data_IF_576459490065
#
_entry.id   IF_576459490065
#
_cell.length_a   1.000
_cell.length_b   1.000
_cell.length_c   1.000
_cell.angle_alpha   90.00
_cell.angle_beta   90.00
_cell.angle_gamma   90.00
#
_symmetry.space_group_name_H-M   'P 1'
#
loop_
_entity.id
_entity.type
_entity.pdbx_description
1 polymer ?
#
# COMPACT_ATOMS: atom_id res chain seq x y z
N UNK A 1 38.25 6.26 -15.18
CA UNK A 1 37.03 7.34 -13.77
C UNK A 1 36.04 6.23 -14.13
N UNK A 2 35.72 5.50 -12.62
CA UNK A 2 34.96 4.59 -12.72
C UNK A 2 34.03 5.40 -11.79
N UNK A 3 32.71 5.41 -12.31
CA UNK A 3 31.65 5.56 -11.75
C UNK A 3 30.97 5.07 -10.45
N UNK A 4 31.50 4.85 -9.36
CA UNK A 4 30.56 4.42 -8.28
C UNK A 4 29.23 5.06 -8.30
N UNK A 5 28.65 4.30 -9.27
CA UNK A 5 27.46 4.50 -8.71
C UNK A 5 26.78 3.54 -7.78
N UNK A 6 26.93 4.74 -6.86
CA UNK A 6 26.12 4.30 -5.03
C UNK A 6 25.08 3.93 -5.87
N UNK A 7 24.25 2.28 -5.99
CA UNK A 7 22.90 1.70 -6.38
C UNK A 7 22.16 2.37 -5.32
N UNK A 8 21.75 3.52 -5.01
CA UNK A 8 20.13 3.92 -4.84
C UNK A 8 19.46 3.19 -5.05
N UNK A 9 18.19 2.51 -3.59
CA UNK A 9 17.25 2.12 -3.91
C UNK A 9 16.21 3.20 -4.45
N UNK A 10 15.78 2.12 -5.48
CA UNK A 10 14.78 3.14 -6.05
C UNK A 10 13.31 2.22 -6.49
N UNK A 11 12.48 2.44 -6.75
CA UNK A 11 10.76 2.15 -7.10
C UNK A 11 10.08 3.05 -7.81
N UNK A 12 9.60 2.15 -8.37
CA UNK A 12 7.83 2.53 -9.32
C UNK A 12 6.64 1.95 -8.75
N UNK A 13 5.53 2.77 -8.98
CA UNK A 13 4.60 1.83 -8.82
C UNK A 13 3.39 1.87 -9.83
N UNK A 14 2.59 1.40 -10.93
CA UNK A 14 1.69 1.72 -11.90
C UNK A 14 1.02 0.73 -11.58
N UNK A 15 -0.45 1.16 -12.77
CA UNK A 15 -1.47 0.22 -12.73
C UNK A 15 -2.79 1.15 -11.89
N UNK A 16 -3.86 0.88 -12.36
CA UNK A 16 -5.22 1.83 -12.02
C UNK A 16 -6.19 1.14 -10.88
N UNK A 17 -6.85 1.78 -10.33
CA UNK A 17 -7.77 1.02 -9.61
C UNK A 17 -8.50 0.03 -9.98
N UNK A 18 -9.27 0.12 -10.95
CA UNK A 18 -10.15 -0.74 -11.43
C UNK A 18 -9.31 -1.11 -12.63
N UNK A 19 -8.61 -0.69 -13.02
CA UNK A 19 -7.47 -1.47 -14.70
C UNK A 19 -7.57 -3.25 -14.22
N UNK A 20 -6.28 -3.84 -15.04
CA UNK A 20 -6.18 -5.35 -14.46
C UNK A 20 -5.41 -5.57 -13.20
N UNK A 21 -4.44 -4.78 -13.35
CA UNK A 21 -3.56 -5.25 -11.79
C UNK A 21 -2.47 -3.44 -11.61
N UNK A 22 -2.16 -3.95 -9.80
CA UNK A 22 -1.35 -2.80 -9.63
C UNK A 22 0.01 -3.33 -10.06
N UNK A 23 1.14 -3.00 -10.35
CA UNK A 23 2.58 -3.04 -10.62
C UNK A 23 3.62 -2.75 -9.58
N UNK A 24 4.75 -3.00 -8.81
CA UNK A 24 5.97 -2.51 -8.61
C UNK A 24 6.77 -2.79 -8.95
N UNK A 25 8.18 -2.11 -9.33
CA UNK A 25 9.75 -2.26 -9.25
C UNK A 25 10.33 -1.64 -8.67
N UNK A 26 11.17 -2.50 -7.77
CA UNK A 26 12.58 -2.07 -7.00
C UNK A 26 13.49 -2.44 -7.54
N UNK A 27 14.63 -1.76 -8.07
CA UNK A 27 15.78 -1.97 -7.87
C UNK A 27 17.08 -1.54 -6.65
N UNK A 28 18.03 -1.92 -6.90
CA UNK A 28 19.55 -1.95 -5.87
C UNK A 28 19.30 -2.42 -4.93
N UNK A 29 17.90 -3.34 -4.62
CA UNK A 29 18.53 -5.20 -3.49
C UNK A 29 19.27 -5.94 -3.88
N UNK A 30 20.61 -5.97 -2.89
CA UNK A 30 21.07 -7.04 -3.21
C UNK A 30 21.05 -8.55 -4.01
N UNK A 31 21.63 -9.20 -4.48
CA UNK A 31 21.51 -10.48 -4.41
C UNK A 31 21.57 -11.65 -3.19
N UNK A 32 21.01 -12.33 -3.26
CA UNK A 32 21.40 -13.36 -2.39
C UNK A 32 20.25 -13.32 -1.12
N UNK A 33 19.40 -12.28 -0.99
CA UNK A 33 18.33 -11.59 -0.29
C UNK A 33 17.61 -13.53 -0.59
N UNK A 34 17.58 -14.17 1.39
CA UNK A 34 16.07 -14.76 0.88
C UNK A 34 14.66 -14.01 1.42
N UNK A 35 13.44 -14.24 -0.27
CA UNK A 35 12.23 -13.41 -0.47
C UNK A 35 11.55 -14.36 -1.59
N UNK A 36 10.24 -14.43 -1.16
CA UNK A 36 8.87 -15.24 -1.34
C UNK A 36 7.93 -14.05 -1.20
N UNK A 37 6.56 -14.46 -2.50
CA UNK A 37 5.34 -14.12 -2.25
C UNK A 37 4.50 -13.91 -0.72
N UNK A 38 5.10 -14.79 -0.05
CA UNK A 38 4.69 -15.11 1.24
C UNK A 38 5.02 -13.85 2.14
N UNK A 39 6.73 -13.52 2.17
CA UNK A 39 6.73 -12.35 3.05
C UNK A 39 6.14 -11.09 2.69
N UNK A 40 5.79 -11.26 1.68
CA UNK A 40 5.19 -9.77 0.83
C UNK A 40 3.78 -9.89 1.25
N UNK A 41 3.09 -10.82 1.37
CA UNK A 41 1.52 -11.37 1.72
C UNK A 41 1.03 -10.82 3.21
N UNK A 42 2.27 -11.12 3.99
CA UNK A 42 2.15 -10.08 5.35
C UNK A 42 1.73 -9.04 5.59
N UNK A 43 2.51 -8.49 4.86
CA UNK A 43 2.24 -7.09 4.98
C UNK A 43 1.05 -6.63 3.96
N UNK A 44 0.66 -7.26 3.03
CA UNK A 44 -0.14 -6.70 2.20
C UNK A 44 -1.35 -7.36 3.46
N UNK A 45 -1.97 -8.61 3.86
CA UNK A 45 -3.12 -9.07 4.88
C UNK A 45 -2.91 -7.79 6.06
N UNK A 46 -1.79 -7.62 6.92
CA UNK A 46 -1.99 -6.54 7.33
C UNK A 46 -2.08 -5.02 6.73
N UNK A 47 -2.30 -4.60 6.05
CA UNK A 47 -2.78 -3.14 4.97
C UNK A 47 -4.42 -3.80 4.77
N UNK A 48 -4.68 -4.87 4.89
CA UNK A 48 -6.17 -5.34 4.42
C UNK A 48 -7.16 -5.13 5.93
N UNK A 49 -6.53 -5.90 6.96
CA UNK A 49 -7.14 -6.07 8.23
C UNK A 49 -7.39 -3.62 9.18
N UNK A 50 -8.47 -4.20 9.80
CA UNK A 50 -8.45 -3.26 10.68
C UNK A 50 -9.98 -2.67 10.53
N UNK A 51 -10.45 -1.32 11.81
CA UNK A 51 -12.20 -1.33 11.52
C UNK A 51 -12.40 0.24 10.66
N UNK A 52 -13.74 0.17 10.40
CA UNK A 52 -13.37 1.18 9.63
C UNK A 52 -13.04 1.27 7.72
N UNK A 53 -12.79 -0.32 7.37
CA UNK A 53 -12.60 -0.17 5.70
C UNK A 53 -13.40 -0.56 4.78
N UNK A 54 -13.19 0.07 3.64
CA UNK A 54 -14.30 0.29 2.94
C UNK A 54 -14.84 -1.68 2.38
N UNK A 55 -16.20 -1.54 1.93
CA UNK A 55 -16.54 -2.72 1.23
C UNK A 55 -15.76 -3.03 -0.06
N UNK A 56 -14.89 -2.53 -0.66
CA UNK A 56 -14.19 -3.22 -1.32
C UNK A 56 -12.84 -4.00 -0.78
N UNK A 57 -12.42 -3.78 0.35
CA UNK A 57 -11.21 -4.75 1.16
C UNK A 57 -12.06 -6.02 1.60
N UNK A 58 -13.36 -6.31 1.27
CA UNK A 58 -14.30 -7.62 1.08
C UNK A 58 -13.72 -8.48 0.16
N UNK A 59 -13.96 -7.89 -1.25
CA UNK A 59 -13.46 -8.14 -2.92
C UNK A 59 -12.26 -8.44 -2.57
N UNK A 60 -11.15 -8.10 -2.88
CA UNK A 60 -9.83 -8.16 -2.77
C UNK A 60 -9.63 -9.18 -1.23
N UNK A 61 -8.46 -10.33 -2.01
CA UNK A 61 -7.28 -10.66 -1.37
C UNK A 61 -6.15 -10.15 -1.95
N UNK A 62 -5.44 -9.53 -1.35
CA UNK A 62 -4.03 -9.25 -2.11
C UNK A 62 -3.31 -10.25 -1.88
N UNK A 63 -2.60 -10.44 -2.70
CA UNK A 63 -1.66 -11.37 -3.20
C UNK A 63 -0.14 -10.53 -4.28
N UNK A 64 0.96 -10.56 -4.23
CA UNK A 64 1.72 -10.24 -4.85
C UNK A 64 2.53 -11.32 -5.48
N UNK A 65 2.34 -11.60 -7.09
CA UNK A 65 3.11 -12.11 -7.51
C UNK A 65 4.57 -12.00 -7.78
N UNK A 66 5.60 -12.47 -7.83
CA UNK A 66 6.98 -12.00 -8.22
C UNK A 66 7.18 -12.66 -9.71
N UNK A 67 7.31 -11.49 -10.67
CA UNK A 67 7.65 -11.61 -11.90
C UNK A 67 9.00 -11.78 -12.06
N UNK A 68 9.67 -11.08 -11.47
CA UNK A 68 11.22 -10.52 -12.33
C UNK A 68 11.88 -10.49 -10.34
N UNK A 69 13.53 -10.89 -10.98
CA UNK A 69 14.44 -10.50 -9.66
C UNK A 69 14.19 -11.58 -8.53
N UNK A 70 13.60 -12.76 -8.64
CA UNK A 70 13.68 -14.01 -7.97
C UNK A 70 14.12 -15.06 -8.48
N UNK A 71 15.25 -16.08 -7.85
CA UNK A 71 15.15 -17.32 -8.38
C UNK A 71 14.95 -18.43 -7.34
N UNK A 72 14.21 -19.55 -7.17
CA UNK A 72 14.55 -20.56 -6.14
C UNK A 72 14.25 -19.66 -4.73
N UNK A 73 13.45 -18.48 -4.42
CA UNK A 73 13.70 -18.17 -3.22
C UNK A 73 14.55 -17.05 -3.10
N UNK A 74 15.29 -16.19 -3.82
CA UNK A 74 16.28 -15.80 -3.84
C UNK A 74 16.77 -14.64 -4.52
N UNK A 75 16.98 -13.23 -4.14
CA UNK A 75 16.90 -12.48 -5.30
C UNK A 75 18.56 -12.69 -5.63
N UNK A 76 18.05 -12.19 -6.96
CA UNK A 76 19.38 -12.28 -8.49
C UNK A 76 20.17 -10.84 -8.26
N UNK A 77 20.02 -9.54 -7.67
CA UNK A 77 20.72 -8.15 -7.90
C UNK A 77 19.96 -7.91 -8.92
N UNK A 78 19.11 -8.39 -9.83
CA UNK A 78 18.24 -7.57 -11.02
C UNK A 78 17.17 -6.88 -10.85
N UNK A 79 16.45 -6.07 -11.30
CA UNK A 79 15.13 -5.25 -11.04
C UNK A 79 14.04 -6.23 -10.31
N UNK A 80 13.26 -6.32 -9.45
CA UNK A 80 11.89 -7.29 -9.08
C UNK A 80 10.75 -6.32 -9.68
N UNK A 81 10.13 -7.03 -9.64
CA UNK A 81 8.98 -6.75 -10.62
C UNK A 81 7.91 -7.56 -9.41
N UNK A 82 6.77 -7.13 -9.35
CA UNK A 82 5.30 -7.37 -8.58
C UNK A 82 4.26 -7.15 -9.18
N UNK A 83 3.70 -7.95 -9.22
CA UNK A 83 1.91 -7.84 -10.01
C UNK A 83 1.19 -8.44 -8.60
N UNK A 84 -0.09 -7.33 -8.76
CA UNK A 84 -0.92 -7.76 -7.42
C UNK A 84 -2.26 -7.35 -8.50
N UNK A 85 -3.11 -8.34 -8.76
CA UNK A 85 -4.46 -8.54 -9.59
C UNK A 85 -5.38 -7.66 -9.00
N UNK A 86 -6.06 -7.01 -9.56
CA UNK A 86 -8.03 -6.67 -9.04
C UNK A 86 -8.81 -7.40 -9.47
N UNK A 87 -9.16 -8.06 -8.69
CA UNK A 87 -10.26 -8.92 -8.65
C UNK A 87 -11.38 -8.06 -9.02
N UNK A 88 -11.65 -7.04 -8.87
CA UNK A 88 -12.64 -6.22 -9.34
C UNK A 88 -12.87 -6.10 -11.22
N UNK A 89 -11.62 -6.07 -11.94
CA UNK A 89 -11.51 -5.54 -13.00
C UNK A 89 -12.29 -6.12 -13.74
N UNK A 90 -13.02 -7.56 -13.34
CA UNK A 90 -14.25 -8.08 -14.15
C UNK A 90 -15.09 -7.35 -14.48
N UNK A 91 -15.32 -6.34 -13.88
CA UNK A 91 -16.42 -5.80 -14.08
C UNK A 91 -16.23 -4.11 -14.58
N UNK A 92 -14.67 -3.97 -14.85
CA UNK A 92 -14.49 -2.92 -15.14
C UNK A 92 -13.85 -3.11 -16.59
N UNK A 93 -13.88 -4.44 -17.24
CA UNK A 93 -12.97 -4.55 -18.51
C UNK A 93 -13.07 -3.91 -19.72
N UNK A 94 -14.11 -3.63 -20.27
CA UNK A 94 -13.92 -2.10 -21.31
C UNK A 94 -13.75 -0.74 -20.47
N UNK A 95 -14.59 -0.60 -19.23
CA UNK A 95 -14.17 0.96 -19.20
C UNK A 95 -12.71 1.21 -18.25
N UNK A 96 -12.28 0.40 -18.89
CA UNK A 96 -10.42 0.42 -18.21
C UNK A 96 -9.74 -0.24 -19.12
N UNK A 97 -10.31 -0.28 -20.55
CA UNK A 97 -9.96 -1.22 -21.60
C UNK A 97 -8.50 0.12 -22.34
N UNK A 98 -7.15 -0.28 -22.55
CA UNK A 98 -5.87 0.63 -23.56
C UNK A 98 -6.60 0.72 -24.80
N UNK A 99 -7.75 -0.19 -25.14
CA UNK A 99 -8.26 -0.15 -26.35
C UNK A 99 -9.02 0.96 -26.83
N UNK A 100 -9.23 2.00 -28.12
CA UNK A 100 -10.01 2.76 -28.31
C UNK A 100 -11.15 2.32 -28.69
N UNK A 101 -11.35 1.40 -28.74
CA UNK A 101 -12.83 0.68 -29.58
C UNK A 101 -13.92 0.54 -28.06
N UNK A 102 -13.28 1.11 -27.07
CA UNK A 102 -14.23 1.21 -25.68
C UNK A 102 -14.64 2.58 -24.96
N UNK A 103 -13.74 3.44 -25.94
CA UNK A 103 -14.16 4.82 -26.09
C UNK A 103 -15.70 5.25 -25.88
N UNK A 104 -15.93 5.80 -24.34
CA UNK A 104 -17.48 5.93 -24.22
C UNK A 104 -17.91 5.28 -23.47
N UNK A 105 -17.74 3.53 -23.37
CA UNK A 105 -18.45 2.86 -22.65
C UNK A 105 -19.10 2.77 -21.41
N UNK A 106 -17.89 4.11 -20.70
CA UNK A 106 -18.50 4.46 -19.10
C UNK A 106 -18.48 5.63 -19.34
N UNK A 107 -19.66 6.87 -18.51
CA UNK A 107 -19.77 7.79 -18.38
C UNK A 107 -18.15 8.37 -17.94
N UNK A 108 -18.16 9.90 -18.53
CA UNK A 108 -16.85 10.68 -17.65
C UNK A 108 -17.03 11.02 -16.54
N UNK A 109 -16.08 11.16 -15.52
CA UNK A 109 -16.60 11.71 -14.57
C UNK A 109 -15.83 13.14 -14.19
N UNK A 110 -16.91 14.29 -14.45
CA UNK A 110 -16.56 15.51 -14.67
C UNK A 110 -16.62 16.51 -13.14
N UNK A 111 -16.80 16.25 -12.00
CA UNK A 111 -16.64 16.51 -10.63
C UNK A 111 -15.72 16.01 -9.82
N UNK A 112 -14.45 16.66 -9.50
CA UNK A 112 -13.58 16.54 -8.68
C UNK A 112 -13.85 16.20 -6.97
N UNK A 113 -13.37 15.47 -6.49
CA UNK A 113 -13.90 15.27 -4.86
C UNK A 113 -12.73 16.10 -4.20
N UNK A 114 -14.03 16.95 -3.18
CA UNK A 114 -13.16 18.04 -2.14
C UNK A 114 -11.70 16.84 -1.90
N UNK A 115 -10.50 17.73 -1.50
CA UNK A 115 -9.62 17.31 -0.50
C UNK A 115 -8.60 16.09 -1.24
N UNK A 116 -9.07 15.69 -2.12
CA UNK A 116 -8.70 14.93 -3.17
C UNK A 116 -7.47 15.29 -4.17
N UNK A 117 -7.26 14.55 -4.87
CA UNK A 117 -5.80 14.88 -5.63
C UNK A 117 -6.62 15.55 -7.22
N UNK A 118 -8.00 14.99 -7.09
CA UNK A 118 -8.86 15.08 -8.63
C UNK A 118 -8.51 16.46 -9.21
N UNK A 119 -8.52 17.63 -8.78
CA UNK A 119 -8.40 18.76 -9.39
C UNK A 119 -7.24 18.96 -9.74
N UNK A 120 -6.42 19.04 -8.82
CA UNK A 120 -4.73 19.28 -8.91
C UNK A 120 -4.54 18.82 -10.24
N UNK A 121 -4.53 17.09 -10.25
CA UNK A 121 -4.07 16.43 -11.36
C UNK A 121 -4.93 16.36 -12.37
N UNK A 122 -6.14 17.13 -12.83
CA UNK A 122 -6.70 17.43 -13.93
C UNK A 122 -6.22 18.46 -14.62
N UNK A 123 -5.99 19.37 -13.91
CA UNK A 123 -5.28 20.57 -14.09
C UNK A 123 -3.36 20.39 -14.70
N UNK A 124 -2.52 19.50 -13.98
CA UNK A 124 -1.68 18.95 -14.04
C UNK A 124 -1.11 18.04 -15.69
N UNK A 125 -2.09 17.24 -15.75
CA UNK A 125 -2.12 16.35 -16.99
C UNK A 125 -3.27 16.98 -18.19
N UNK A 126 -4.24 17.92 -18.23
CA UNK A 126 -4.96 18.60 -18.87
C UNK A 126 -5.93 17.32 -18.75
N UNK A 127 -6.76 16.52 -17.98
CA UNK A 127 -7.63 15.55 -17.96
C UNK A 127 -8.72 16.13 -17.89
N UNK A 128 -9.89 15.90 -19.12
CA UNK A 128 -11.48 16.34 -18.80
C UNK A 128 -12.02 15.38 -18.12
N UNK A 129 -11.56 13.72 -17.93
CA UNK A 129 -12.09 12.85 -17.41
C UNK A 129 -11.47 12.70 -16.45
N UNK A 130 -11.80 12.98 -15.27
CA UNK A 130 -11.40 12.82 -14.04
C UNK A 130 -11.34 11.57 -13.64
N UNK A 131 -11.73 11.04 -14.01
CA UNK A 131 -11.32 9.58 -13.98
C UNK A 131 -10.28 8.68 -13.84
N UNK A 132 -8.92 8.91 -14.92
CA UNK A 132 -8.10 8.72 -15.23
C UNK A 132 -7.19 9.45 -13.99
N UNK A 133 -7.80 10.50 -13.22
CA UNK A 133 -6.56 10.99 -11.94
C UNK A 133 -7.64 9.88 -11.10
N UNK A 134 -8.58 9.98 -10.63
CA UNK A 134 -9.45 8.78 -9.67
C UNK A 134 -8.59 7.51 -9.49
N UNK A 135 -8.44 6.94 -10.50
CA UNK A 135 -7.99 5.35 -10.91
C UNK A 135 -6.79 5.44 -10.52
N UNK A 136 -5.32 6.47 -10.95
CA UNK A 136 -4.28 6.35 -10.14
C UNK A 136 -3.97 6.87 -8.77
N UNK A 137 -5.12 7.66 -8.32
CA UNK A 137 -4.42 8.69 -7.01
C UNK A 137 -5.61 7.87 -5.97
N UNK A 138 -5.91 6.26 -6.42
CA UNK A 138 -7.03 5.75 -5.24
C UNK A 138 -6.03 5.26 -4.07
N UNK A 139 -6.63 5.49 -3.18
CA UNK A 139 -6.24 4.13 -2.03
C UNK A 139 -6.02 2.46 -2.61
N UNK A 140 -6.14 2.41 -3.37
CA UNK A 140 -5.84 1.14 -3.73
C UNK A 140 -4.06 0.97 -4.35
N UNK A 141 -3.93 1.42 -4.85
CA UNK A 141 -2.11 2.11 -5.04
C UNK A 141 -1.46 1.88 -3.92
N UNK A 142 -1.89 2.28 -2.66
CA UNK A 142 -0.94 1.70 -1.61
C UNK A 142 -0.51 0.30 -1.70
N UNK A 143 -1.04 -0.70 -2.09
CA UNK A 143 -1.34 -1.86 -2.09
C UNK A 143 0.21 -2.64 -2.42
N UNK A 144 0.75 -1.92 -3.73
CA UNK A 144 1.90 -1.61 -4.53
C UNK A 144 2.85 -1.30 -3.34
N UNK A 145 2.53 -0.20 -2.60
CA UNK A 145 3.91 0.70 -2.23
C UNK A 145 4.13 -0.52 -1.16
N UNK A 146 3.18 -1.05 -0.32
CA UNK A 146 3.00 -2.06 0.93
C UNK A 146 3.97 -2.84 0.12
N UNK A 147 3.72 -4.02 -0.66
CA UNK A 147 4.65 -5.03 -1.45
C UNK A 147 5.72 -4.83 -1.41
N UNK A 148 6.37 -3.21 -2.46
CA UNK A 148 7.77 -3.16 -1.77
C UNK A 148 8.54 -2.66 -1.24
N UNK A 149 7.72 -1.85 -0.35
CA UNK A 149 7.96 -2.04 1.42
C UNK A 149 8.36 -3.25 2.34
N UNK A 150 7.95 -4.52 1.79
CA UNK A 150 7.62 -5.58 2.11
C UNK A 150 9.07 -6.03 1.79
N UNK A 151 9.66 -6.21 0.41
CA UNK A 151 10.87 -6.35 0.43
C UNK A 151 11.91 -5.41 0.88
N UNK A 152 11.76 -3.95 1.41
CA UNK A 152 13.06 -3.42 1.82
C UNK A 152 13.14 -3.63 3.48
N UNK A 153 11.74 -4.36 4.13
CA UNK A 153 11.83 -4.59 5.24
C UNK A 153 12.13 -5.63 5.47
N UNK A 154 12.11 -6.85 4.34
CA UNK A 154 12.85 -8.09 5.24
C UNK A 154 14.75 -7.78 4.49
N UNK A 155 14.55 -6.85 4.02
CA UNK A 155 16.37 -6.92 3.39
C UNK A 155 16.79 -5.96 4.73
N UNK A 156 15.76 -5.40 5.64
CA UNK A 156 16.43 -4.44 6.66
C UNK A 156 16.44 -5.61 7.73
N UNK A 157 15.67 -6.32 7.89
CA UNK A 157 15.68 -7.56 8.88
C UNK A 157 16.87 -8.28 9.07
N UNK A 158 17.55 -8.41 7.60
CA UNK A 158 19.10 -9.22 7.96
C UNK A 158 19.98 -8.39 8.62
N UNK A 159 20.27 -7.09 9.03
CA UNK A 159 20.41 -6.08 9.77
C UNK A 159 19.80 -5.97 11.10
N UNK A 160 19.15 -6.82 11.34
CA UNK A 160 18.23 -6.88 13.05
C UNK A 160 17.14 -5.60 12.77
N UNK A 161 17.19 -4.80 12.06
CA UNK A 161 16.20 -3.54 11.77
C UNK A 161 15.12 -3.94 12.06
N UNK A 162 14.28 -3.67 13.11
CA UNK A 162 12.42 -4.14 12.72
C UNK A 162 11.84 -2.87 12.57
N UNK A 163 10.70 -2.65 11.94
CA UNK A 163 9.99 -1.23 11.44
C UNK A 163 8.66 -1.89 11.71
N UNK A 164 8.09 -1.13 12.93
CA UNK A 164 6.42 -0.85 13.40
C UNK A 164 6.10 0.10 12.79
N UNK A 165 4.52 0.32 13.49
CA UNK A 165 3.91 1.37 13.86
C UNK A 165 2.72 1.35 14.70
N UNK A 166 2.18 2.30 15.05
CA UNK A 166 1.13 2.32 15.63
C UNK A 166 0.22 3.84 15.66
N UNK A 167 -0.92 3.99 16.24
CA UNK A 167 -1.76 5.11 15.79
C UNK A 167 -1.61 5.50 17.41
N UNK A 168 -1.71 6.55 17.40
CA UNK A 168 -1.49 7.53 18.49
C UNK A 168 -2.99 8.51 18.56
N UNK A 169 -3.77 8.71 17.47
CA UNK A 169 -4.23 9.49 17.57
C UNK A 169 -5.52 9.35 16.22
N UNK A 170 -6.55 9.18 16.95
CA UNK A 170 -8.33 9.40 15.74
C UNK A 170 -9.05 10.74 16.02
N UNK A 171 -8.97 11.25 15.55
CA UNK A 171 -10.07 12.40 16.01
C UNK A 171 -9.43 13.49 17.03
N UNK A 172 -10.67 13.34 17.88
CA UNK A 172 -10.36 13.96 19.36
C UNK A 172 -9.34 13.44 20.62
N UNK A 173 -9.37 11.75 19.94
CA UNK A 173 -9.27 10.44 20.89
C UNK A 173 -7.77 10.47 20.73
N UNK A 174 -7.19 10.71 21.46
CA UNK A 174 -5.43 10.60 21.97
C UNK A 174 -5.00 8.98 22.91
N UNK A 175 -3.96 8.19 22.02
CA UNK A 175 -3.66 7.27 23.41
C UNK A 175 -2.48 7.98 24.51
N UNK A 176 -3.01 7.61 25.92
CA UNK A 176 -1.77 8.11 26.76
C UNK A 176 -0.75 7.08 26.58
N UNK A 177 -1.04 6.08 25.70
CA UNK A 177 0.70 5.67 25.87
C UNK A 177 1.92 5.63 25.20
N UNK A 178 1.53 7.11 24.19
CA UNK A 178 2.36 7.64 23.89
C UNK A 178 3.79 8.18 23.75
N UNK A 179 4.78 7.39 24.28
CA UNK A 179 5.87 8.18 24.91
C UNK A 179 7.10 8.08 23.54
N UNK A 180 7.75 9.15 23.76
CA UNK A 180 8.31 9.83 22.71
C UNK A 180 9.85 8.94 22.88
N UNK A 181 9.89 8.68 24.46
CA UNK A 181 11.24 7.88 24.81
C UNK A 181 11.39 6.09 24.96
N UNK A 182 11.02 5.26 24.36
CA UNK A 182 11.06 3.72 25.23
C UNK A 182 12.10 3.05 24.94
N UNK A 183 12.28 2.32 25.54
CA UNK A 183 13.47 1.12 25.17
C UNK A 183 12.48 -0.01 23.87
N UNK A 184 13.66 -0.16 23.71
CA UNK A 184 13.70 -1.28 22.14
C UNK A 184 12.32 -2.37 22.70
N UNK A 185 12.51 -3.05 24.06
CA UNK A 185 11.63 -4.17 24.45
C UNK A 185 10.05 -3.18 24.70
N UNK A 186 10.47 -2.14 25.21
CA UNK A 186 8.70 -1.52 24.89
C UNK A 186 7.90 -1.08 23.76
N UNK A 187 8.95 -0.49 23.11
CA UNK A 187 8.54 -0.32 21.33
C UNK A 187 8.30 -1.81 20.65
N UNK A 188 9.11 -3.12 21.02
CA UNK A 188 8.16 -4.35 20.01
C UNK A 188 7.08 -4.65 21.14
N UNK A 189 7.03 -4.45 22.32
CA UNK A 189 5.89 -5.11 23.05
C UNK A 189 4.63 -4.23 22.35
N UNK A 190 4.89 -2.74 22.62
CA UNK A 190 4.01 -1.99 21.82
C UNK A 190 3.42 -2.09 20.42
N UNK A 191 4.02 -2.37 19.30
CA UNK A 191 3.88 -2.79 18.57
C UNK A 191 2.95 -3.96 17.95
N UNK A 192 3.02 -5.08 18.95
CA UNK A 192 2.63 -6.58 18.97
C UNK A 192 1.59 -6.08 20.04
N UNK A 193 1.09 -5.15 20.52
CA UNK A 193 -0.44 -4.61 21.16
C UNK A 193 -1.53 -4.02 19.97
N UNK A 194 -0.23 -3.08 19.27
CA UNK A 194 -1.28 -2.51 18.20
C UNK A 194 -1.36 -3.76 17.12
N UNK A 195 -0.87 -4.44 16.28
CA UNK A 195 -1.44 -5.29 15.75
C UNK A 195 -2.34 -6.08 15.87
N UNK A 196 -2.89 -6.12 17.69
CA UNK A 196 -3.92 -6.71 17.93
C UNK A 196 -5.28 -6.01 17.95
N UNK A 197 -4.96 -4.78 17.77
CA UNK A 197 -5.87 -3.89 17.49
C UNK A 197 -6.87 -3.27 16.84
N UNK A 198 -8.15 -3.41 16.56
CA UNK A 198 -9.17 -2.89 15.15
C UNK A 198 -8.61 -1.92 14.81
N UNK A 199 -7.93 -0.31 15.29
CA UNK A 199 -7.50 0.42 15.13
C UNK A 199 -6.03 0.58 15.10
N UNK A 200 -5.27 -0.10 15.48
CA UNK A 200 -3.65 0.10 15.24
C UNK A 200 -3.31 0.43 16.59
N UNK A 201 -4.28 0.83 17.49
CA UNK A 201 -3.75 1.42 18.83
C UNK A 201 -3.22 0.74 19.82
N UNK A 202 -2.13 0.79 20.44
CA UNK A 202 -1.79 -0.30 21.86
C UNK A 202 -2.39 -0.13 23.30
N UNK A 203 -3.31 1.08 22.95
CA UNK A 203 -4.26 1.52 24.05
C UNK A 203 -5.66 0.65 23.88
N UNK A 204 -5.90 -0.02 24.99
CA UNK A 204 -7.20 -0.65 24.55
C UNK A 204 -8.60 0.38 25.23
N UNK A 205 -8.23 1.33 25.88
CA UNK A 205 -9.37 2.42 26.31
C UNK A 205 -9.13 3.57 25.18
N UNK A 206 -8.54 3.68 24.75
CA UNK A 206 -8.24 4.29 23.52
C UNK A 206 -8.89 3.95 22.19
N UNK A 207 -8.45 2.80 22.07
CA UNK A 207 -9.03 1.71 21.21
C UNK A 207 -10.58 1.80 20.91
N UNK A 208 -11.24 1.89 21.99
CA UNK A 208 -12.45 1.71 22.01
C UNK A 208 -13.45 3.19 21.81
N UNK A 209 -12.62 4.27 22.28
CA UNK A 209 -12.86 5.43 22.00
C UNK A 209 -13.00 5.83 20.59
N UNK A 210 -11.59 5.67 20.09
CA UNK A 210 -11.52 5.41 18.26
C UNK A 210 -12.62 5.03 17.58
N UNK A 211 -12.41 3.88 17.86
CA UNK A 211 -13.97 3.14 17.34
C UNK A 211 -14.89 3.71 17.14
N UNK A 212 -15.21 4.21 18.25
CA UNK A 212 -17.32 4.39 18.19
C UNK A 212 -16.92 6.37 17.66
N UNK A 213 -15.52 6.91 18.15
CA UNK A 213 -15.31 8.75 16.99
C UNK A 213 -15.59 8.15 15.57
N UNK A 214 -15.17 6.66 15.07
CA UNK A 214 -15.18 6.40 13.38
C UNK A 214 -16.50 6.01 13.50
N UNK A 215 -17.02 5.35 14.31
CA UNK A 215 -19.01 5.55 14.17
C UNK A 215 -19.61 6.67 13.73
N UNK A 216 -19.36 6.99 14.74
CA UNK A 216 -20.21 8.82 14.85
C UNK A 216 -19.66 9.54 14.11
N UNK A 217 -18.38 9.43 12.95
CA UNK A 217 -18.55 10.03 11.50
C UNK A 217 -18.68 9.46 10.15
N UNK A 218 -19.95 8.33 10.33
CA UNK A 218 -20.27 8.09 9.19
C UNK A 218 -21.68 8.04 9.14
#
# INVERSE_FOLDING_TARGET
>A
MIYFNMSCLRFFTSGESHGRALTGIIEGIPANLPLSSADIDIDLGRRQSGFGRGGRMKIESDHAEIISGVRWGKTIGSPITLLIENRDYKNWHEGMSPDILHDGSIPPVTRPRPGHADLAGALKYNQHDIRNILERSSARETAARVALGAIAKRFLSEFGVKVGSYVVQIGKVQSSKFKVQSSEKELLETFIKAEGSAVRCPDEEATKKMVSAIENAI
#
